data_IF_477897647240
#
_entry.id   IF_477897647240
#
_cell.length_a   1.000
_cell.length_b   1.000
_cell.length_c   1.000
_cell.angle_alpha   90.00
_cell.angle_beta   90.00
_cell.angle_gamma   90.00
#
_symmetry.space_group_name_H-M   'P 1'
#
loop_
_entity.id
_entity.type
_entity.pdbx_description
1 polymer ?
#
# COMPACT_ATOMS: atom_id res chain seq x y z
N UNK A 1 -13.48 41.34 -6.28
CA UNK A 1 -12.59 40.40 -5.25
C UNK A 1 -12.57 39.25 -6.55
N UNK A 2 -11.41 38.89 -6.91
CA UNK A 2 -10.84 37.93 -8.30
C UNK A 2 -11.84 36.56 -7.77
N UNK A 3 -12.32 35.92 -8.86
CA UNK A 3 -12.63 34.65 -8.42
C UNK A 3 -11.97 33.66 -8.89
N UNK A 4 -11.36 32.89 -7.97
CA UNK A 4 -10.54 31.93 -8.28
C UNK A 4 -11.06 31.13 -8.83
N UNK A 5 -11.53 30.65 -9.72
CA UNK A 5 -11.59 29.93 -10.64
C UNK A 5 -10.69 28.57 -10.57
N UNK A 6 -11.12 28.17 -9.55
CA UNK A 6 -10.54 26.21 -9.17
C UNK A 6 -10.74 25.48 -10.35
N UNK A 7 -9.50 25.84 -11.35
CA UNK A 7 -8.99 24.74 -12.70
C UNK A 7 -8.97 23.44 -11.60
N UNK A 8 -10.43 23.02 -12.38
CA UNK A 8 -10.35 20.91 -12.32
C UNK A 8 -8.85 20.53 -13.03
N UNK A 9 -7.97 19.54 -11.92
CA UNK A 9 -6.64 19.27 -12.94
C UNK A 9 -7.10 18.03 -13.93
N UNK A 10 -6.71 18.15 -15.08
CA UNK A 10 -6.70 17.64 -15.93
C UNK A 10 -7.17 16.22 -16.07
N UNK A 11 -7.23 15.78 -17.21
CA UNK A 11 -7.24 14.28 -16.85
C UNK A 11 -5.95 13.60 -17.28
N UNK A 12 -5.58 12.20 -17.11
CA UNK A 12 -4.04 11.72 -17.05
C UNK A 12 -4.03 11.33 -18.56
N UNK A 13 -2.95 12.25 -18.93
CA UNK A 13 -2.33 11.44 -19.69
C UNK A 13 -1.63 9.64 -20.20
N UNK A 14 -2.59 8.84 -20.61
CA UNK A 14 -2.74 7.52 -20.47
C UNK A 14 -1.76 7.01 -21.32
N UNK A 15 -1.43 7.40 -22.61
CA UNK A 15 -0.38 7.15 -23.66
C UNK A 15 1.12 7.53 -22.96
N UNK A 16 0.84 8.69 -22.64
CA UNK A 16 2.44 9.45 -21.60
C UNK A 16 2.28 8.26 -20.73
N UNK A 17 1.95 8.01 -19.78
CA UNK A 17 2.19 7.00 -18.10
C UNK A 17 2.28 5.45 -18.94
N UNK A 18 1.54 4.94 -19.80
CA UNK A 18 1.67 3.53 -20.26
C UNK A 18 3.43 3.28 -21.06
N UNK A 19 3.94 4.66 -21.60
CA UNK A 19 5.67 4.86 -22.56
C UNK A 19 6.35 4.48 -20.90
N UNK A 20 5.81 4.97 -20.05
CA UNK A 20 7.27 4.95 -18.90
C UNK A 20 7.06 3.44 -18.25
N UNK A 21 6.36 2.95 -18.30
CA UNK A 21 6.18 1.22 -18.21
C UNK A 21 6.99 0.30 -19.30
N UNK A 22 8.27 -0.39 -19.43
CA UNK A 22 8.75 -0.97 -20.15
C UNK A 22 7.47 -2.35 -20.31
N UNK A 23 7.54 -3.05 -18.94
CA UNK A 23 6.68 -4.16 -18.95
C UNK A 23 5.21 -4.22 -19.70
N UNK A 24 4.44 -2.81 -19.82
CA UNK A 24 3.13 -2.87 -20.56
C UNK A 24 3.31 -3.37 -21.72
N UNK A 25 4.44 -2.98 -22.47
CA UNK A 25 4.16 -3.82 -23.96
C UNK A 25 4.43 -5.38 -24.13
N UNK A 26 4.26 -6.30 -22.16
CA UNK A 26 4.34 -7.39 -23.16
C UNK A 26 3.38 -8.08 -23.89
N UNK A 27 3.27 -9.14 -24.29
CA UNK A 27 2.08 -10.34 -24.82
C UNK A 27 2.23 -11.96 -24.38
N UNK A 28 1.20 -12.37 -23.96
CA UNK A 28 1.20 -13.57 -23.72
C UNK A 28 -0.07 -14.45 -24.79
N UNK A 29 0.71 -15.31 -25.28
CA UNK A 29 -0.06 -16.42 -26.37
C UNK A 29 -0.56 -15.53 -27.63
N UNK A 30 0.21 -14.11 -27.86
CA UNK A 30 -0.63 -13.33 -29.04
C UNK A 30 -1.50 -12.56 -28.57
N UNK A 31 -2.07 -12.21 -27.49
CA UNK A 31 -3.15 -11.25 -26.15
C UNK A 31 -1.78 -10.36 -25.56
N UNK A 32 -2.03 -9.12 -25.59
CA UNK A 32 -1.53 -7.67 -25.19
C UNK A 32 -1.82 -8.44 -23.72
N UNK A 33 -0.81 -7.69 -22.84
CA UNK A 33 -0.72 -8.61 -21.36
C UNK A 33 -1.15 -7.09 -20.63
N UNK A 34 -2.03 -7.19 -19.73
CA UNK A 34 -2.88 -6.54 -18.45
C UNK A 34 -2.51 -6.87 -17.25
N UNK A 35 -1.78 -5.77 -16.64
CA UNK A 35 -1.36 -5.94 -15.33
C UNK A 35 -2.46 -5.44 -14.34
N UNK A 36 -3.32 -7.01 -13.94
CA UNK A 36 -4.31 -6.42 -12.76
C UNK A 36 -3.88 -6.97 -12.00
N UNK A 37 -2.47 -7.31 -11.10
CA UNK A 37 -2.16 -7.86 -10.23
C UNK A 37 -1.92 -6.73 -9.05
N UNK A 38 -2.09 -5.31 -9.01
CA UNK A 38 -1.21 -3.70 -9.17
C UNK A 38 -1.39 -4.51 -7.25
N UNK A 39 -2.14 -4.82 -6.48
CA UNK A 39 -1.48 -5.01 -5.17
C UNK A 39 -0.88 -6.06 -4.41
N UNK A 40 -0.60 -6.78 -5.75
CA UNK A 40 0.73 -7.67 -5.46
C UNK A 40 2.04 -7.23 -5.31
N UNK A 41 2.06 -6.19 -6.44
CA UNK A 41 3.53 -5.49 -6.57
C UNK A 41 3.06 -4.72 -8.18
N UNK A 42 3.34 -3.12 -8.46
CA UNK A 42 3.14 -2.67 -9.63
C UNK A 42 3.91 -3.07 -10.72
N UNK A 43 4.65 -2.64 -11.40
CA UNK A 43 5.34 -2.21 -12.81
C UNK A 43 5.64 -1.21 -12.19
N UNK A 44 7.24 -1.36 -12.87
CA UNK A 44 8.54 0.05 -12.71
C UNK A 44 8.56 0.78 -13.93
N UNK A 45 8.66 1.93 -13.25
CA UNK A 45 8.77 3.06 -14.74
C UNK A 45 10.98 2.79 -15.10
N UNK A 46 10.78 3.32 -16.55
CA UNK A 46 11.82 3.42 -16.88
C UNK A 46 12.71 4.20 -16.16
N UNK A 47 12.27 5.23 -15.65
CA UNK A 47 13.53 6.42 -15.07
C UNK A 47 13.35 5.39 -13.36
N UNK A 48 13.27 4.52 -12.57
CA UNK A 48 13.63 4.40 -11.71
C UNK A 48 14.64 3.14 -11.87
N UNK A 49 14.33 2.08 -13.16
CA UNK A 49 14.99 0.96 -13.28
C UNK A 49 16.74 2.04 -13.68
N UNK A 50 16.48 2.69 -14.34
CA UNK A 50 17.73 3.94 -14.70
C UNK A 50 18.27 4.69 -13.27
N UNK A 51 17.42 4.91 -12.55
CA UNK A 51 18.13 5.30 -11.09
C UNK A 51 19.03 4.32 -10.62
N UNK A 52 18.32 2.82 -10.33
CA UNK A 52 19.40 2.24 -9.76
C UNK A 52 20.51 1.72 -10.44
N UNK A 53 20.12 1.45 -11.55
CA UNK A 53 21.60 0.82 -12.88
C UNK A 53 22.46 2.11 -13.02
N UNK A 54 22.22 3.26 -12.76
CA UNK A 54 22.97 4.35 -12.60
C UNK A 54 23.86 4.22 -11.29
N UNK A 55 23.16 4.48 -10.27
CA UNK A 55 23.67 4.35 -8.79
C UNK A 55 25.21 3.51 -9.28
N UNK A 56 24.50 1.92 -9.47
CA UNK A 56 25.22 0.66 -9.32
C UNK A 56 26.49 0.90 -10.31
N UNK A 57 26.65 2.08 -11.41
CA UNK A 57 27.82 1.83 -12.38
C UNK A 57 28.49 3.29 -11.98
N UNK A 58 27.90 4.02 -11.45
CA UNK A 58 28.85 5.22 -10.75
C UNK A 58 29.33 5.43 -9.66
N UNK A 59 28.16 5.31 -8.56
CA UNK A 59 28.25 5.81 -7.10
C UNK A 59 28.62 4.63 -6.42
N UNK A 60 28.49 3.33 -6.60
CA UNK A 60 28.56 2.35 -5.49
C UNK A 60 29.34 2.34 -4.43
N UNK A 61 29.32 2.90 -3.56
CA UNK A 61 29.83 2.80 -2.47
C UNK A 61 29.04 2.65 -0.84
N UNK A 62 29.89 2.42 0.21
CA UNK A 62 29.20 2.60 1.20
C UNK A 62 29.52 3.66 1.56
N UNK A 63 28.75 4.45 2.80
CA UNK A 63 28.06 5.71 3.52
C UNK A 63 29.81 6.35 4.47
N UNK A 64 29.62 7.38 4.82
CA UNK A 64 30.57 8.05 5.79
C UNK A 64 32.47 7.59 5.18
N UNK A 65 32.28 8.03 4.35
CA UNK A 65 34.10 7.27 3.91
C UNK A 65 34.40 8.84 3.16
N UNK A 66 35.69 9.38 3.44
CA UNK A 66 35.94 10.85 3.13
C UNK A 66 36.53 10.51 1.60
N UNK A 67 35.55 9.98 0.49
CA UNK A 67 35.63 9.97 -0.78
C UNK A 67 34.51 10.37 -1.60
N UNK A 68 34.72 10.15 -2.83
CA UNK A 68 33.48 11.08 -3.91
C UNK A 68 32.38 10.10 -3.99
N UNK A 69 32.35 8.77 -4.01
CA UNK A 69 31.46 7.67 -4.23
C UNK A 69 30.54 7.59 -3.20
N UNK A 70 30.96 7.61 -2.01
CA UNK A 70 30.70 7.80 -0.23
C UNK A 70 29.62 8.67 -0.47
N UNK A 71 30.55 10.06 -0.33
CA UNK A 71 29.69 11.35 -0.61
C UNK A 71 28.53 11.35 -1.26
N UNK A 72 28.84 11.37 -2.61
CA UNK A 72 27.25 10.62 -3.43
C UNK A 72 26.22 9.79 -2.87
N UNK A 73 26.76 8.45 -1.94
CA UNK A 73 25.69 7.78 -1.36
C UNK A 73 25.23 7.83 -0.55
N UNK A 74 26.08 9.11 0.58
CA UNK A 74 25.26 10.02 1.44
C UNK A 74 24.34 11.22 0.98
N UNK A 75 24.56 11.61 -0.05
CA UNK A 75 23.87 12.80 -0.73
C UNK A 75 22.66 12.15 -0.93
N UNK A 76 22.28 11.01 -1.63
CA UNK A 76 21.34 10.12 -2.60
C UNK A 76 20.55 9.41 -1.07
N UNK A 77 20.95 9.25 -0.38
CA UNK A 77 20.12 8.51 1.02
C UNK A 77 19.47 9.49 1.76
N UNK A 78 20.03 11.01 1.75
CA UNK A 78 19.59 11.68 2.23
C UNK A 78 18.36 12.93 1.18
N UNK A 79 18.36 12.70 -0.06
CA UNK A 79 17.25 13.60 -0.77
C UNK A 79 16.37 12.40 -0.68
N UNK A 80 16.75 10.51 -1.10
CA UNK A 80 15.71 9.77 -0.76
C UNK A 80 14.29 9.90 0.47
N UNK A 81 15.27 10.64 1.92
CA UNK A 81 14.42 10.88 2.88
C UNK A 81 13.42 12.11 2.42
N UNK A 82 14.05 12.99 2.13
CA UNK A 82 13.17 14.05 1.61
C UNK A 82 12.15 13.81 0.56
N UNK A 83 12.58 12.78 -0.73
CA UNK A 83 11.66 12.33 -1.62
C UNK A 83 10.51 11.67 -0.35
N UNK A 84 10.83 10.65 0.23
CA UNK A 84 10.07 10.04 1.22
C UNK A 84 8.85 11.56 1.93
N UNK A 85 9.53 12.03 2.79
CA UNK A 85 8.63 13.20 3.27
C UNK A 85 7.75 13.90 2.83
N UNK A 86 8.65 14.31 1.57
CA UNK A 86 7.33 15.22 0.81
C UNK A 86 6.29 14.01 0.46
N UNK A 87 6.24 12.72 -0.30
CA UNK A 87 5.32 11.56 -0.89
C UNK A 87 4.26 11.26 0.89
N UNK A 88 4.61 11.67 2.00
CA UNK A 88 4.20 11.41 3.41
C UNK A 88 3.59 12.38 4.03
N UNK A 89 4.42 13.13 3.87
CA UNK A 89 3.95 15.33 4.40
C UNK A 89 4.87 15.10 5.75
N UNK A 90 5.72 15.10 5.85
CA UNK A 90 6.62 15.03 7.40
C UNK A 90 7.74 15.50 7.10
N UNK A 91 8.67 15.17 8.04
CA UNK A 91 10.17 15.72 8.24
C UNK A 91 11.32 14.34 7.79
N UNK A 92 12.04 14.60 6.89
CA UNK A 92 13.18 13.87 6.57
C UNK A 92 13.48 12.72 7.38
N UNK A 93 14.23 13.31 8.97
CA UNK A 93 14.55 12.57 10.17
C UNK A 93 13.26 11.35 10.75
N UNK A 94 11.98 12.05 10.22
CA UNK A 94 10.95 11.00 10.80
C UNK A 94 10.90 9.42 9.42
N UNK A 95 11.54 9.54 8.45
CA UNK A 95 11.94 8.53 7.78
C UNK A 95 12.83 7.47 7.66
N UNK A 96 12.45 6.25 7.83
CA UNK A 96 13.24 5.04 7.84
C UNK A 96 13.09 4.37 7.11
N UNK A 97 14.25 3.41 6.56
CA UNK A 97 14.52 2.63 5.43
C UNK A 97 14.44 1.21 5.78
N UNK A 98 14.10 0.27 5.16
CA UNK A 98 14.42 -1.07 5.16
C UNK A 98 13.88 -1.90 4.00
N UNK A 99 13.89 -3.11 4.56
CA UNK A 99 13.69 -4.24 3.24
C UNK A 99 12.26 -4.52 2.47
N UNK A 100 11.57 -4.21 3.65
CA UNK A 100 10.02 -4.36 3.15
C UNK A 100 9.35 -4.20 4.50
N UNK A 101 8.02 -3.66 4.47
CA UNK A 101 6.82 -3.18 5.65
C UNK A 101 7.00 -4.52 6.83
N UNK A 102 7.00 -5.52 6.22
CA UNK A 102 7.18 -6.77 7.37
C UNK A 102 8.15 -6.63 8.20
N UNK A 103 9.51 -6.61 7.84
CA UNK A 103 10.42 -6.49 8.48
C UNK A 103 10.50 -5.19 9.36
N UNK A 104 10.47 -3.92 8.59
CA UNK A 104 9.81 -3.00 9.85
C UNK A 104 9.09 -2.72 10.92
N UNK A 105 7.68 -3.48 10.41
CA UNK A 105 6.91 -3.83 11.41
C UNK A 105 7.28 -5.01 12.25
N UNK A 106 7.65 -6.00 12.12
CA UNK A 106 8.36 -6.92 12.73
C UNK A 106 9.93 -6.46 13.92
N UNK A 107 10.41 -5.51 12.79
CA UNK A 107 11.76 -4.37 14.00
C UNK A 107 10.69 -3.41 15.15
N UNK A 108 9.74 -2.53 14.82
CA UNK A 108 8.86 -2.01 15.31
C UNK A 108 8.25 -2.50 16.62
N UNK A 109 7.86 -3.72 16.64
CA UNK A 109 6.78 -4.59 17.41
C UNK A 109 7.44 -5.01 18.48
N UNK A 110 8.85 -5.51 18.27
CA UNK A 110 9.99 -5.70 19.11
C UNK A 110 10.36 -4.56 19.48
N UNK A 111 10.34 -3.21 19.39
CA UNK A 111 11.08 -2.14 19.93
C UNK A 111 9.86 -1.51 20.97
N UNK A 112 9.01 -1.34 20.59
CA UNK A 112 7.28 -0.96 20.99
C UNK A 112 7.00 -1.91 22.27
N UNK A 113 7.18 -3.38 21.99
CA UNK A 113 7.03 -4.39 22.71
C UNK A 113 8.01 -4.74 24.19
N UNK A 114 8.88 -4.16 23.88
CA UNK A 114 10.13 -4.22 24.85
C UNK A 114 9.47 -3.75 26.61
N UNK A 115 8.22 -2.97 26.63
CA UNK A 115 8.07 -2.32 28.11
C UNK A 115 6.46 -2.60 27.88
N UNK A 116 5.47 -3.66 27.03
CA UNK A 116 4.73 -4.32 27.17
C UNK A 116 4.76 -5.93 27.80
N UNK A 117 3.84 -6.09 28.56
CA UNK A 117 3.66 -7.31 29.37
C UNK A 117 2.29 -7.89 29.92
N UNK A 118 2.27 -8.70 30.93
CA UNK A 118 0.70 -9.06 30.91
C UNK A 118 0.07 -8.25 31.39
N UNK A 119 -1.86 -8.07 30.86
CA UNK A 119 -2.12 -6.91 30.94
C UNK A 119 -2.37 -5.97 30.40
N UNK A 120 -1.34 -6.16 29.50
CA UNK A 120 -1.24 -4.80 28.10
C UNK A 120 -2.27 -5.22 26.82
N UNK A 121 -2.92 -4.70 26.58
CA UNK A 121 -4.08 -5.23 25.10
C UNK A 121 -3.22 -4.41 23.98
N UNK A 122 -3.02 -5.54 23.07
CA UNK A 122 -3.00 -4.78 21.48
C UNK A 122 -4.26 -4.93 20.76
N UNK A 123 -5.13 -3.82 19.83
CA UNK A 123 -5.91 -3.83 19.37
C UNK A 123 -5.39 -4.11 17.54
N UNK A 124 -5.96 -5.23 16.50
CA UNK A 124 -5.84 -5.29 15.59
C UNK A 124 -6.91 -5.83 14.61
N UNK A 125 -7.10 -6.10 13.17
CA UNK A 125 -8.50 -5.90 12.45
C UNK A 125 -8.68 -7.65 11.61
N UNK A 126 -9.40 -7.72 11.71
CA UNK A 126 -9.88 -8.55 10.91
C UNK A 126 -9.66 -8.63 9.29
N UNK A 127 -9.57 -7.52 9.27
CA UNK A 127 -9.21 -6.44 7.72
C UNK A 127 -8.26 -6.42 7.37
N UNK A 128 -6.88 -6.98 8.12
CA UNK A 128 -5.85 -6.11 7.63
C UNK A 128 -4.92 -7.72 7.03
N UNK A 129 -3.84 -7.21 6.44
CA UNK A 129 -2.84 -8.22 5.71
C UNK A 129 -2.39 -8.72 6.87
N UNK A 130 -1.54 -9.58 7.04
CA UNK A 130 -1.18 -10.58 8.40
C UNK A 130 0.29 -10.03 8.41
N UNK A 131 1.18 -9.00 7.98
CA UNK A 131 2.40 -8.61 8.03
C UNK A 131 1.82 -7.38 9.13
N UNK A 132 0.66 -7.22 9.39
CA UNK A 132 0.05 -5.92 9.92
C UNK A 132 -0.37 -6.90 11.33
N UNK A 133 -0.38 -7.58 11.28
CA UNK A 133 -1.30 -8.57 12.88
C UNK A 133 -0.46 -9.40 13.25
N UNK A 134 0.57 -10.68 12.58
CA UNK A 134 1.20 -11.40 13.26
C UNK A 134 2.50 -10.75 14.16
N UNK A 135 3.12 -9.56 13.90
CA UNK A 135 4.05 -9.16 14.42
C UNK A 135 4.02 -8.63 15.70
N UNK A 136 2.41 -8.14 16.01
CA UNK A 136 2.16 -7.72 17.39
C UNK A 136 1.15 -9.51 18.20
N UNK A 137 1.15 -10.56 17.28
CA UNK A 137 0.48 -11.81 18.04
C UNK A 137 2.08 -12.29 18.40
N UNK A 138 3.01 -12.36 18.08
CA UNK A 138 4.40 -12.33 18.71
C UNK A 138 4.70 -11.91 20.16
N UNK A 139 3.64 -11.00 20.52
CA UNK A 139 3.70 -10.37 21.73
C UNK A 139 2.79 -11.14 22.87
N UNK A 140 1.94 -12.18 22.49
CA UNK A 140 1.42 -13.07 23.36
C UNK A 140 2.48 -13.99 24.20
N UNK A 141 3.88 -13.78 24.05
CA UNK A 141 4.92 -14.68 24.42
C UNK A 141 5.10 -14.27 25.47
N UNK A 142 4.89 -12.61 25.50
CA UNK A 142 5.14 -11.87 27.10
C UNK A 142 3.88 -11.41 27.65
N UNK A 143 3.11 -12.16 27.62
CA UNK A 143 1.37 -12.12 28.06
C UNK A 143 0.76 -10.58 27.78
N UNK A 144 0.96 -10.66 26.56
CA UNK A 144 0.15 -9.20 25.95
C UNK A 144 -1.06 -10.16 25.43
N UNK A 145 -2.52 -9.49 25.22
CA UNK A 145 -3.87 -9.78 25.08
C UNK A 145 -3.93 -9.30 23.83
N UNK A 146 -4.73 -9.76 22.90
CA UNK A 146 -4.58 -9.43 21.31
C UNK A 146 -6.22 -9.32 21.24
N UNK A 147 -6.19 -8.49 20.98
CA UNK A 147 -8.05 -7.81 20.66
C UNK A 147 -8.08 -7.54 19.17
N UNK A 148 -9.57 -8.28 18.37
CA UNK A 148 -9.81 -7.87 16.95
C UNK A 148 -11.11 -7.34 16.73
N UNK A 149 -10.39 -6.13 16.09
CA UNK A 149 -11.65 -5.57 15.76
C UNK A 149 -12.86 -6.00 14.31
N UNK A 150 -13.77 -6.66 14.17
CA UNK A 150 -14.56 -7.14 13.76
C UNK A 150 -14.75 -6.46 12.43
N UNK A 151 -15.38 -6.81 11.35
CA UNK A 151 -15.78 -6.15 9.88
C UNK A 151 -17.48 -6.81 9.96
N UNK A 152 -18.05 -5.82 8.50
CA UNK A 152 -19.49 -5.84 8.37
C UNK A 152 -19.07 -6.99 7.39
N UNK A 153 -19.93 -8.78 6.98
CA UNK A 153 -19.59 -9.61 6.13
C UNK A 153 -20.22 -9.30 4.95
N UNK A 154 -21.18 -7.77 4.91
CA UNK A 154 -22.13 -7.89 3.72
C UNK A 154 -21.30 -7.23 2.78
N UNK A 155 -20.13 -6.06 3.06
CA UNK A 155 -19.68 -5.41 1.90
C UNK A 155 -18.07 -5.01 2.48
N UNK A 156 -17.60 -5.99 3.85
CA UNK A 156 -15.94 -5.98 4.28
C UNK A 156 -15.39 -4.83 4.62
N UNK A 157 -16.73 -3.81 5.10
CA UNK A 157 -16.20 -2.73 6.09
C UNK A 157 -15.46 -3.06 7.56
N UNK A 158 -14.81 -2.13 7.86
CA UNK A 158 -14.30 -2.23 9.70
C UNK A 158 -15.69 -1.72 10.29
N UNK A 159 -15.57 -2.95 11.37
CA UNK A 159 -16.62 -1.91 12.66
C UNK A 159 -16.20 -1.01 13.54
N UNK A 160 -16.24 0.00 13.09
CA UNK A 160 -15.47 1.25 13.91
C UNK A 160 -16.50 0.85 15.43
N UNK A 161 -17.73 0.75 15.64
CA UNK A 161 -18.71 0.91 16.73
C UNK A 161 -17.90 -0.46 17.47
N UNK A 162 -17.66 -1.53 16.73
CA UNK A 162 -16.88 -3.11 17.37
C UNK A 162 -15.34 -2.34 18.38
N UNK A 163 -14.57 -1.75 17.40
CA UNK A 163 -13.21 -1.37 17.65
C UNK A 163 -12.86 -0.64 18.61
N UNK A 164 -13.99 0.81 18.60
CA UNK A 164 -14.35 1.86 19.97
C UNK A 164 -14.87 1.02 21.11
N UNK A 165 -15.55 -0.33 21.08
CA UNK A 165 -15.99 -0.53 22.19
C UNK A 165 -14.55 -1.77 23.24
N UNK A 166 -13.91 -1.99 22.00
CA UNK A 166 -13.30 -2.47 22.69
C UNK A 166 -11.58 -2.01 23.52
N UNK A 167 -11.63 -0.41 23.28
CA UNK A 167 -10.49 0.04 23.69
C UNK A 167 -10.85 0.29 25.16
N UNK A 168 -9.81 0.22 25.72
CA UNK A 168 -9.48 0.80 27.32
C UNK A 168 -8.49 1.51 27.94
N UNK A 169 -8.08 1.20 29.13
CA UNK A 169 -6.67 1.68 29.99
C UNK A 169 -5.96 0.94 29.50
N UNK A 170 -6.06 -0.23 29.02
CA UNK A 170 -4.99 -1.63 28.82
C UNK A 170 -4.67 -1.20 27.79
N UNK A 171 -5.21 -0.52 26.64
CA UNK A 171 -4.69 -0.60 25.61
C UNK A 171 -3.78 0.21 24.94
N UNK A 172 -2.01 -0.62 24.74
CA UNK A 172 -1.34 -0.19 24.14
C UNK A 172 -0.88 0.59 22.71
N UNK A 173 -1.50 -0.10 21.88
CA UNK A 173 -1.48 0.09 20.47
C UNK A 173 -2.53 -0.37 19.55
N UNK A 174 -3.07 0.28 18.53
CA UNK A 174 -4.37 -0.19 17.62
C UNK A 174 -3.50 -0.29 16.63
N UNK A 175 -3.27 -1.07 15.73
CA UNK A 175 -2.77 -1.75 14.53
C UNK A 175 -4.11 -1.87 13.12
N UNK A 176 -3.75 -0.70 12.53
CA UNK A 176 -4.89 -0.85 11.45
C UNK A 176 -4.22 -0.66 9.89
N UNK A 177 -4.71 -1.68 9.00
CA UNK A 177 -4.61 -1.17 7.38
C UNK A 177 -5.35 0.31 6.98
N UNK A 178 -4.57 1.00 6.22
CA UNK A 178 -5.27 2.24 5.97
C UNK A 178 -6.29 1.40 4.30
N UNK A 179 -5.96 0.46 3.43
CA UNK A 179 -7.16 0.09 2.88
C UNK A 179 -6.66 -1.61 2.53
N UNK A 180 -7.50 -2.51 2.41
CA UNK A 180 -7.54 -3.61 2.62
C UNK A 180 -7.28 -3.92 1.12
N UNK A 181 -5.68 -5.13 1.17
CA UNK A 181 -5.29 -5.53 0.22
C UNK A 181 -6.22 -6.75 -0.49
N UNK A 182 -6.99 -7.28 -0.18
CA UNK A 182 -7.76 -8.41 -0.99
C UNK A 182 -9.44 -7.62 -0.98
N UNK A 183 -9.94 -6.84 -0.70
CA UNK A 183 -11.27 -5.90 -0.78
C UNK A 183 -11.26 -4.71 -1.19
N UNK A 184 -9.81 -3.79 -1.15
CA UNK A 184 -10.14 -2.47 -1.39
C UNK A 184 -10.70 -1.35 -0.57
N UNK A 185 -11.70 -1.85 0.49
CA UNK A 185 -11.86 -1.49 1.76
C UNK A 185 -10.94 -0.28 1.97
N UNK A 186 -11.33 1.21 2.22
CA UNK A 186 -10.50 1.99 3.09
C UNK A 186 -11.15 2.24 4.20
N UNK A 187 -9.96 2.02 4.94
CA UNK A 187 -10.79 2.51 6.40
C UNK A 187 -10.54 4.20 7.15
N UNK A 188 -11.30 4.25 7.66
CA UNK A 188 -11.95 5.70 8.38
C UNK A 188 -10.64 5.93 9.47
N UNK A 189 -9.26 6.24 9.39
CA UNK A 189 -8.04 5.83 9.76
C UNK A 189 -7.57 7.03 10.51
N UNK A 190 -8.20 8.69 9.96
CA UNK A 190 -8.32 9.56 10.68
C UNK A 190 -8.58 9.43 12.06
N UNK A 191 -10.04 8.54 11.86
CA UNK A 191 -10.85 8.85 13.09
C UNK A 191 -10.57 7.77 14.13
N UNK A 192 -9.67 6.89 13.78
CA UNK A 192 -9.50 5.36 14.32
C UNK A 192 -8.30 5.96 14.79
N UNK A 193 -7.49 6.60 14.73
CA UNK A 193 -6.24 7.15 15.24
C UNK A 193 -6.93 8.06 16.68
N UNK A 194 -7.49 9.02 16.26
CA UNK A 194 -7.86 9.65 17.39
C UNK A 194 -9.05 8.57 18.39
N UNK A 195 -9.68 7.74 18.23
CA UNK A 195 -10.62 7.40 19.14
C UNK A 195 -9.01 6.35 19.76
N UNK A 196 -8.28 5.71 19.09
CA UNK A 196 -7.06 4.97 19.65
C UNK A 196 -6.29 5.86 21.03
N UNK A 197 -6.02 7.33 20.25
CA UNK A 197 -5.11 8.37 21.06
C UNK A 197 -6.10 8.82 22.60
N UNK A 198 -7.23 8.95 22.45
CA UNK A 198 -8.29 9.44 23.17
C UNK A 198 -8.46 7.85 24.30
N UNK A 199 -7.97 6.58 24.35
CA UNK A 199 -7.87 5.13 24.79
C UNK A 199 -6.32 5.56 25.36
N UNK A 200 -5.50 6.55 25.34
CA UNK A 200 -3.92 6.27 25.50
C UNK A 200 -3.11 5.39 24.64
N UNK A 201 -3.84 5.26 23.94
CA UNK A 201 -3.51 3.82 22.88
C UNK A 201 -2.28 4.67 21.60
N UNK A 202 -0.92 3.97 21.19
CA UNK A 202 -0.29 4.04 19.61
C UNK A 202 -0.89 4.25 18.64
N UNK A 203 -1.22 4.40 17.31
CA UNK A 203 -1.74 4.02 15.94
C UNK A 203 -0.76 3.93 15.52
N UNK A 204 -0.60 2.77 14.68
CA UNK A 204 0.29 1.33 13.59
C UNK A 204 -0.75 1.53 12.30
N UNK A 205 0.29 2.09 11.46
CA UNK A 205 -0.90 2.63 10.19
C UNK A 205 -0.39 1.59 8.86
N UNK A 206 -0.91 0.21 8.86
CA UNK A 206 -0.42 -0.20 7.10
C UNK A 206 -0.89 0.57 6.36
N UNK A 207 -0.32 1.35 5.61
CA UNK A 207 -0.55 1.96 4.35
C UNK A 207 -0.25 1.59 3.16
N UNK A 208 0.75 0.10 2.68
CA UNK A 208 0.75 -0.37 1.76
C UNK A 208 0.06 -0.40 0.73
N UNK A 209 -1.38 -0.75 0.94
CA UNK A 209 -2.44 -0.51 -0.10
C UNK A 209 -2.44 0.35 -0.97
N UNK A 210 -2.78 1.31 0.35
CA UNK A 210 -3.10 2.70 -0.32
C UNK A 210 -2.54 3.53 -0.98
N UNK A 211 -0.96 3.27 -0.77
CA UNK A 211 0.52 4.07 -1.17
C UNK A 211 0.02 4.30 -2.81
N UNK A 212 -0.43 3.36 -3.82
CA UNK A 212 -0.65 3.85 -4.97
C UNK A 212 -1.99 4.65 -5.54
N UNK A 213 -2.94 4.68 -4.88
CA UNK A 213 -4.24 5.13 -5.02
C UNK A 213 -4.39 6.35 -4.25
N UNK A 214 -4.07 7.05 -3.47
CA UNK A 214 -4.30 7.92 -2.66
C UNK A 214 -3.68 8.63 -1.72
N UNK A 215 -3.51 10.11 -1.77
CA UNK A 215 -2.89 10.97 -0.91
C UNK A 215 -2.56 10.62 0.90
N UNK A 216 -1.30 10.79 0.86
CA UNK A 216 -0.78 10.36 2.48
C UNK A 216 -0.82 11.31 3.31
N UNK A 217 -1.18 11.77 4.19
CA UNK A 217 -0.95 13.13 4.88
C UNK A 217 -0.91 12.58 6.48
N UNK A 218 0.85 12.03 6.58
CA UNK A 218 0.76 11.61 8.51
C UNK A 218 0.77 12.73 9.49
N UNK A 219 0.41 14.01 9.39
CA UNK A 219 0.66 15.16 9.85
C UNK A 219 -0.94 15.41 9.98
N UNK A 220 -2.06 15.03 9.13
CA UNK A 220 -3.60 15.39 8.89
C UNK A 220 -4.16 13.72 10.12
N UNK A 221 -3.10 12.93 9.66
CA UNK A 221 -3.32 11.40 10.29
C UNK A 221 -3.38 11.79 11.78
N UNK A 222 -2.36 12.70 12.12
CA UNK A 222 -1.56 12.61 13.30
C UNK A 222 -1.36 11.17 13.62
N UNK A 223 -0.95 9.83 13.40
CA UNK A 223 -0.73 8.62 13.85
C UNK A 223 0.50 8.32 14.05
N UNK A 224 1.05 7.81 15.02
CA UNK A 224 2.49 7.68 15.50
C UNK A 224 3.55 6.43 14.87
N UNK A 225 2.97 5.73 14.17
CA UNK A 225 3.85 5.05 13.15
C UNK A 225 2.68 5.19 11.58
N UNK A 226 3.70 5.06 10.25
CA UNK A 226 3.19 4.86 8.99
C UNK A 226 4.10 3.95 8.60
N UNK A 227 3.70 2.78 8.24
CA UNK A 227 4.54 1.70 6.94
C UNK A 227 4.00 1.61 5.59
N UNK A 228 4.80 1.52 4.76
CA UNK A 228 4.49 0.94 3.59
C UNK A 228 5.88 0.32 2.80
N UNK A 229 5.47 -0.05 1.08
CA UNK A 229 6.72 -0.71 0.72
C UNK A 229 6.71 -0.38 -1.23
N UNK A 230 7.70 0.19 -1.48
CA UNK A 230 7.72 1.14 -2.72
C UNK A 230 7.06 0.47 -3.66
N UNK A 231 7.33 -0.76 -3.68
CA UNK A 231 7.38 -1.73 -5.21
C UNK A 231 5.86 -2.01 -5.16
N UNK A 232 4.87 -1.62 -4.57
CA UNK A 232 3.27 -1.30 -4.35
C UNK A 232 2.80 -0.27 -5.22
N UNK A 233 4.01 0.85 -5.25
CA UNK A 233 3.72 2.20 -5.68
C UNK A 233 4.80 3.02 -6.90
N UNK A 234 4.99 1.70 -7.75
CA UNK A 234 6.01 1.80 -8.90
C UNK A 234 7.82 1.99 -8.50
N UNK A 235 7.76 1.63 -7.63
CA UNK A 235 9.11 1.61 -6.64
C UNK A 235 10.02 0.12 -6.97
N UNK A 236 11.08 0.18 -6.44
CA UNK A 236 12.28 -1.37 -6.07
C UNK A 236 11.42 -2.03 -4.73
N UNK A 237 12.01 -3.33 -4.06
CA UNK A 237 11.67 -3.65 -3.17
C UNK A 237 12.28 -3.27 -2.26
N UNK A 238 11.44 -2.29 -1.63
CA UNK A 238 11.92 -1.58 -0.24
C UNK A 238 10.89 -1.01 0.30
N UNK A 239 11.05 -1.41 2.21
CA UNK A 239 10.36 -0.98 3.35
C UNK A 239 10.38 0.75 3.30
N UNK A 240 9.42 1.47 3.60
CA UNK A 240 9.22 2.57 4.14
C UNK A 240 8.84 3.05 5.76
N UNK A 241 9.07 3.52 6.83
CA UNK A 241 8.34 3.55 7.51
C UNK A 241 8.41 5.31 8.39
N UNK A 242 7.19 5.77 8.80
CA UNK A 242 7.20 7.12 9.14
C UNK A 242 7.13 6.25 10.60
N UNK A 243 7.67 7.69 11.39
CA UNK A 243 7.78 7.38 12.85
C UNK A 243 7.55 8.88 13.93
N UNK A 244 6.40 9.25 14.39
CA UNK A 244 6.77 10.31 15.08
C UNK A 244 8.24 10.78 16.03
N UNK A 245 8.83 11.42 15.42
CA UNK A 245 10.53 11.62 15.89
C UNK A 245 10.60 11.75 17.50
N UNK A 246 9.44 11.89 18.40
CA UNK A 246 9.31 11.67 19.40
C UNK A 246 9.62 10.07 20.08
N UNK A 247 8.78 9.35 19.36
CA UNK A 247 8.78 7.96 19.43
C UNK A 247 10.03 7.54 18.86
N UNK A 248 10.73 7.87 17.96
CA UNK A 248 11.76 7.25 17.11
C UNK A 248 12.94 7.97 18.27
N UNK A 249 12.98 8.75 19.09
CA UNK A 249 13.81 8.65 19.76
C UNK A 249 13.79 8.59 21.20
N UNK A 250 12.20 8.11 21.58
CA UNK A 250 12.15 7.29 23.02
C UNK A 250 12.06 5.99 22.93
N UNK A 251 12.14 5.58 21.93
CA UNK A 251 11.89 4.13 22.03
C UNK A 251 13.31 3.44 21.80
N UNK A 252 13.64 2.07 22.02
CA UNK A 252 15.25 1.68 22.03
C UNK A 252 15.43 0.34 20.78
N UNK A 253 16.13 0.70 19.69
CA UNK A 253 16.01 -0.47 19.09
C UNK A 253 16.67 -1.08 19.26
N UNK A 254 16.53 -2.51 18.71
CA UNK A 254 18.22 -3.59 18.61
C UNK A 254 18.93 -2.45 17.78
N UNK A 255 20.15 -2.74 18.20
CA UNK A 255 21.14 -2.22 16.78
C UNK A 255 22.34 -2.26 17.36
N UNK A 256 23.65 -2.88 16.33
CA UNK A 256 24.97 -2.84 16.71
C UNK A 256 25.44 -1.58 17.31
N UNK A 257 26.66 -2.08 18.24
CA UNK A 257 26.61 -0.99 19.22
C UNK A 257 27.38 -0.09 18.74
N UNK A 258 28.24 0.17 17.76
CA UNK A 258 28.97 1.46 16.70
C UNK A 258 27.82 2.26 16.27
N UNK A 259 26.76 1.82 15.75
CA UNK A 259 25.76 3.05 14.99
C UNK A 259 25.07 4.15 16.14
N UNK A 260 25.18 5.05 15.81
CA UNK A 260 25.05 6.32 16.07
C UNK A 260 23.33 6.22 16.69
N UNK A 261 23.32 6.85 17.92
CA UNK A 261 21.69 7.12 18.66
C UNK A 261 21.21 7.75 17.87
N UNK A 262 21.55 9.06 16.58
CA UNK A 262 20.43 9.88 16.09
C UNK A 262 19.57 9.17 15.17
N UNK A 263 18.61 9.64 15.04
CA UNK A 263 16.98 9.14 14.21
C UNK A 263 17.46 10.06 13.20
N UNK A 264 17.30 9.14 12.33
CA UNK A 264 16.66 7.82 11.63
C UNK A 264 17.40 6.85 12.05
N UNK A 265 19.16 6.88 11.57
CA UNK A 265 20.13 6.18 11.38
C UNK A 265 20.24 4.91 13.21
N UNK A 266 19.61 5.06 14.03
CA UNK A 266 19.60 4.47 15.06
C UNK A 266 18.35 3.05 14.84
N UNK A 267 18.07 3.54 13.47
CA UNK A 267 16.43 2.45 13.30
C UNK A 267 17.24 1.63 11.88
N UNK A 268 18.07 2.06 11.84
CA UNK A 268 18.61 1.26 10.65
C UNK A 268 19.80 0.54 10.73
N UNK A 269 20.10 -1.04 10.92
CA UNK A 269 20.30 -1.69 11.52
C UNK A 269 21.86 -2.27 11.06
N UNK A 270 21.77 -2.12 9.93
CA UNK A 270 23.11 -2.56 8.95
C UNK A 270 23.05 -1.61 7.63
N UNK A 271 24.54 -2.04 6.43
CA UNK A 271 24.39 -1.33 5.52
C UNK A 271 22.52 -1.70 4.95
N UNK A 272 22.48 -0.59 4.36
CA UNK A 272 20.80 -0.11 3.39
C UNK A 272 21.52 -0.77 1.86
N UNK A 273 20.30 -1.20 1.30
CA UNK A 273 20.48 -1.20 0.12
C UNK A 273 20.76 0.09 -1.00
N UNK A 274 21.39 0.82 -1.33
CA UNK A 274 21.33 2.05 -1.59
C UNK A 274 21.36 1.98 -3.04
N UNK A 275 21.47 0.59 -4.07
CA UNK A 275 20.99 0.89 -5.19
C UNK A 275 19.42 1.29 -5.55
N UNK A 276 18.51 0.21 -4.68
CA UNK A 276 17.38 0.85 -4.47
C UNK A 276 16.43 1.46 -4.11
N UNK A 277 17.74 2.30 -2.68
CA UNK A 277 17.02 4.11 -2.40
C UNK A 277 17.06 5.22 -3.16
N UNK A 278 18.45 4.47 -3.89
CA UNK A 278 18.07 5.77 -5.76
C UNK A 278 16.56 5.74 -6.43
N UNK A 279 16.00 4.41 -6.36
CA UNK A 279 15.10 4.07 -7.32
C UNK A 279 13.89 4.81 -6.54
N UNK A 280 13.90 4.83 -4.92
CA UNK A 280 12.67 6.11 -4.55
C UNK A 280 12.47 7.00 -4.86
N UNK A 281 13.78 7.63 -4.83
CA UNK A 281 13.48 9.14 -5.45
C UNK A 281 13.03 8.91 -6.87
N UNK A 282 13.22 8.25 -7.68
CA UNK A 282 12.92 8.36 -9.38
C UNK A 282 11.62 8.05 -9.17
N UNK A 283 10.85 7.33 -8.59
CA UNK A 283 10.13 6.36 -7.77
C UNK A 283 8.79 7.59 -7.35
N UNK A 284 9.19 8.87 -6.65
CA UNK A 284 8.38 9.48 -5.80
C UNK A 284 8.28 10.69 -6.47
N UNK A 285 9.55 11.07 -7.51
CA UNK A 285 9.55 11.92 -9.08
C UNK A 285 8.82 11.33 -10.25
N UNK A 286 8.48 10.67 -10.31
CA UNK A 286 7.29 9.88 -11.58
C UNK A 286 6.31 10.25 -10.96
N UNK A 287 5.89 10.26 -9.76
CA UNK A 287 4.34 10.43 -8.95
C UNK A 287 4.25 11.82 -9.50
N UNK A 288 5.29 12.82 -8.35
CA UNK A 288 5.32 14.24 -9.12
C UNK A 288 5.03 15.25 -10.44
N UNK A 289 6.21 14.23 -11.41
CA UNK A 289 5.66 14.28 -13.03
C UNK A 289 4.31 14.30 -13.32
N UNK A 290 3.71 13.04 -12.83
CA UNK A 290 2.05 12.84 -13.15
C UNK A 290 1.72 14.76 -12.99
N UNK A 291 1.68 15.11 -11.55
CA UNK A 291 0.95 16.01 -11.01
C UNK A 291 1.48 17.19 -11.68
N UNK A 292 2.74 17.53 -12.26
CA UNK A 292 3.14 19.11 -12.38
C UNK A 292 2.37 19.03 -14.01
N UNK A 293 2.47 17.65 -14.65
CA UNK A 293 1.25 17.60 -16.42
C UNK A 293 0.61 17.82 -16.21
N UNK A 294 -0.79 17.43 -14.64
CA UNK A 294 -2.21 17.81 -14.57
C UNK A 294 -2.16 18.94 -14.17
N UNK A 295 -1.62 19.69 -13.24
CA UNK A 295 -1.50 21.26 -12.61
C UNK A 295 0.03 21.56 -12.78
N UNK A 296 0.41 22.66 -13.78
CA UNK A 296 1.43 23.10 -14.29
C UNK A 296 2.08 23.66 -13.30
N UNK A 297 0.70 24.68 -12.16
CA UNK A 297 1.26 25.81 -11.11
C UNK A 297 1.48 24.82 -9.81
N UNK A 298 1.82 23.50 -9.98
CA UNK A 298 1.99 22.69 -8.89
C UNK A 298 4.00 22.94 -8.70
N UNK A 299 4.76 24.07 -7.80
CA UNK A 299 5.82 24.06 -8.08
C UNK A 299 6.54 23.39 -6.87
N UNK A 300 6.39 22.94 -5.74
CA UNK A 300 7.00 22.24 -4.93
C UNK A 300 6.20 20.18 -5.28
N UNK A 301 7.47 19.37 -4.75
CA UNK A 301 7.67 18.09 -5.17
C UNK A 301 6.07 17.84 -4.25
N UNK A 302 5.72 18.24 -3.16
CA UNK A 302 4.91 17.81 -2.54
C UNK A 302 3.32 18.37 -3.42
N UNK A 303 3.37 19.69 -3.58
CA UNK A 303 2.43 20.20 -4.45
C UNK A 303 1.91 19.34 -5.44
N UNK A 304 2.85 18.67 -6.32
CA UNK A 304 3.01 18.20 -7.80
C UNK A 304 2.12 16.65 -7.02
N UNK A 305 2.41 15.96 -5.98
CA UNK A 305 2.19 14.75 -5.59
C UNK A 305 0.58 14.64 -5.51
N UNK A 306 0.00 16.01 -4.94
CA UNK A 306 -1.50 16.02 -4.21
C UNK A 306 -1.98 16.15 -5.79
N UNK A 307 -1.68 16.96 -6.99
CA UNK A 307 -2.06 17.16 -7.86
C UNK A 307 -2.41 15.81 -8.86
N UNK A 308 -1.25 14.74 -8.49
CA UNK A 308 -0.90 13.76 -9.02
C UNK A 308 -2.23 12.24 -8.45
N UNK A 309 -2.32 12.47 -7.33
CA UNK A 309 -3.32 11.43 -6.52
C UNK A 309 -4.75 11.92 -6.65
N UNK A 310 -5.02 13.44 -7.18
CA UNK A 310 -6.33 14.06 -7.42
C UNK A 310 -6.46 13.25 -8.50
N UNK A 311 -6.01 13.69 -9.79
CA UNK A 311 -5.84 12.89 -11.22
C UNK A 311 -5.54 11.41 -11.13
N UNK A 312 -5.40 10.69 -10.50
CA UNK A 312 -4.76 9.01 -10.76
C UNK A 312 -6.23 8.70 -9.81
N UNK A 313 -6.79 9.21 -8.92
CA UNK A 313 -7.76 8.70 -7.79
C UNK A 313 -9.42 9.08 -9.19
N UNK A 314 -9.29 9.87 -10.25
CA UNK A 314 -10.25 10.23 -11.00
C UNK A 314 -10.44 9.08 -11.74
N UNK A 315 -9.27 8.72 -12.21
CA UNK A 315 -8.89 8.17 -13.30
C UNK A 315 -9.43 6.40 -13.07
N UNK A 316 -8.65 6.33 -11.63
CA UNK A 316 -8.70 4.71 -10.80
C UNK A 316 -10.31 4.58 -10.54
N UNK A 317 -11.06 5.48 -10.43
CA UNK A 317 -12.54 5.70 -10.05
C UNK A 317 -13.51 4.95 -11.43
N UNK A 318 -13.11 5.91 -12.53
CA UNK A 318 -13.84 5.92 -13.47
C UNK A 318 -13.43 3.75 -13.84
N UNK A 319 -12.61 3.55 -14.15
CA UNK A 319 -11.74 2.28 -14.37
C UNK A 319 -13.13 1.76 -13.53
N UNK A 320 -12.91 1.79 -11.93
CA UNK A 320 -13.20 1.05 -10.94
C UNK A 320 -15.22 0.94 -10.68
N UNK A 321 -15.58 2.11 -11.38
CA UNK A 321 -16.98 2.40 -11.55
C UNK A 321 -17.38 0.87 -12.88
N UNK A 322 -16.58 1.23 -14.21
CA UNK A 322 -17.28 0.53 -15.37
C UNK A 322 -16.71 -1.12 -14.75
N UNK A 323 -15.47 -1.86 -14.23
CA UNK A 323 -15.70 -2.89 -13.81
C UNK A 323 -16.60 -3.68 -12.81
N UNK A 324 -17.22 -2.79 -11.86
CA UNK A 324 -17.89 -3.07 -10.67
C UNK A 324 -19.61 -3.39 -11.54
N UNK A 325 -19.89 -2.36 -12.75
CA UNK A 325 -20.97 -2.14 -13.33
C UNK A 325 -20.85 -3.40 -14.28
N UNK A 326 -19.63 -3.80 -14.82
CA UNK A 326 -19.69 -4.88 -16.32
C UNK A 326 -19.32 -6.44 -15.07
N UNK A 327 -19.16 -6.23 -13.40
CA UNK A 327 -19.00 -7.49 -12.94
C UNK A 327 -20.53 -7.95 -12.78
N UNK A 328 -21.44 -6.93 -12.31
CA UNK A 328 -22.27 -6.98 -11.82
C UNK A 328 -23.59 -7.57 -12.87
N UNK A 329 -23.70 -7.42 -13.73
CA UNK A 329 -23.71 -8.05 -15.43
C UNK A 329 -23.85 -9.68 -15.40
N UNK A 330 -23.01 -10.17 -14.24
CA UNK A 330 -22.68 -11.38 -14.58
C UNK A 330 -23.05 -12.49 -13.53
N UNK A 331 -24.19 -12.80 -13.61
CA UNK A 331 -24.61 -13.37 -11.78
C UNK A 331 -24.24 -14.65 -11.79
N UNK A 332 -23.25 -15.47 -12.16
CA UNK A 332 -22.33 -16.52 -11.74
C UNK A 332 -21.34 -15.59 -10.58
N UNK A 333 -20.75 -14.42 -10.77
CA UNK A 333 -19.80 -14.00 -10.06
C UNK A 333 -20.31 -13.51 -8.88
N UNK A 334 -19.76 -13.68 -7.36
CA UNK A 334 -19.69 -12.91 -5.84
C UNK A 334 -18.91 -11.96 -5.96
N UNK A 335 -19.04 -10.52 -5.81
CA UNK A 335 -17.74 -9.24 -5.34
C UNK A 335 -18.35 -9.33 -3.98
N UNK A 336 -17.05 -9.28 -3.02
CA UNK A 336 -16.56 -8.96 -2.02
C UNK A 336 -16.05 -7.46 -1.67
N UNK A 337 -16.82 -6.62 -0.76
CA UNK A 337 -16.11 -5.48 -0.74
C UNK A 337 -17.75 -4.47 -1.23
N UNK A 338 -17.41 -3.20 -0.71
CA UNK A 338 -18.06 -2.08 -1.52
C UNK A 338 -18.77 -2.43 -2.91
N UNK A 339 -19.66 -2.49 -3.04
CA UNK A 339 -20.40 -2.27 -4.60
C UNK A 339 -21.28 -1.03 -4.85
N UNK A 340 -21.73 -0.95 -3.59
CA UNK A 340 -22.64 0.50 -3.61
C UNK A 340 -22.22 1.97 -4.61
N UNK A 341 -22.57 2.27 -5.56
CA UNK A 341 -21.65 3.31 -6.34
C UNK A 341 -21.86 4.41 -5.78
N UNK A 342 -22.43 5.04 -4.89
CA UNK A 342 -22.83 5.98 -4.16
C UNK A 342 -21.44 6.00 -3.06
N UNK A 343 -20.71 4.69 -2.74
CA UNK A 343 -19.95 4.37 -1.30
C UNK A 343 -18.18 4.02 -2.06
N UNK A 344 -17.86 4.50 -3.37
CA UNK A 344 -17.42 3.88 -4.44
C UNK A 344 -15.99 4.63 -3.60
N UNK A 345 -16.20 5.86 -3.36
CA UNK A 345 -14.95 6.34 -3.09
C UNK A 345 -14.54 6.03 -1.48
N UNK A 346 -15.35 5.03 -0.98
CA UNK A 346 -14.64 4.25 0.24
C UNK A 346 -13.87 2.97 -0.26
N UNK A 347 -13.20 2.69 -1.43
CA UNK A 347 -12.38 1.69 -1.82
C UNK A 347 -11.63 1.88 -3.08
N UNK A 348 -10.33 1.38 -2.60
CA UNK A 348 -9.48 1.74 -3.68
C UNK A 348 -9.98 0.33 -5.00
N UNK A 349 -9.18 0.38 -6.12
CA UNK A 349 -9.56 0.08 -7.22
C UNK A 349 -9.34 -1.69 -7.32
N UNK A 350 -9.58 -2.50 -6.10
CA UNK A 350 -8.89 -3.65 -5.67
C UNK A 350 -10.69 -4.86 -5.67
N UNK A 351 -10.33 -6.05 -6.32
CA UNK A 351 -11.73 -6.45 -5.85
C UNK A 351 -11.76 -7.84 -5.56
N UNK A 352 -11.95 -8.69 -4.51
CA UNK A 352 -11.95 -10.19 -4.38
C UNK A 352 -13.31 -10.66 -5.03
N UNK A 353 -13.02 -11.90 -5.76
CA UNK A 353 -13.87 -12.14 -6.72
C UNK A 353 -14.53 -13.72 -6.51
N UNK A 354 -15.46 -14.29 -6.51
CA UNK A 354 -15.59 -15.73 -6.45
C UNK A 354 -17.09 -16.31 -7.36
N UNK A 355 -16.67 -17.71 -8.09
CA UNK A 355 -18.09 -18.07 -8.63
C UNK A 355 -18.93 -18.97 -7.96
N UNK A 356 -20.20 -18.20 -7.68
CA UNK A 356 -21.33 -18.37 -7.04
C UNK A 356 -21.45 -20.14 -7.36
N UNK A 357 -21.68 -21.65 -6.48
CA UNK A 357 -21.75 -22.58 -6.73
C UNK A 357 -20.81 -23.10 -7.75
N UNK A 358 -19.39 -22.90 -7.58
CA UNK A 358 -18.31 -22.88 -8.20
C UNK A 358 -18.22 -24.45 -8.37
N UNK A 359 -17.07 -24.89 -9.12
CA UNK A 359 -17.24 -26.40 -9.88
C UNK A 359 -15.61 -26.95 -9.83
N UNK A 360 -15.07 -27.33 -9.59
CA UNK A 360 -13.82 -27.64 -9.78
C UNK A 360 -12.83 -27.05 -10.71
N UNK A 361 -13.32 -26.72 -12.01
CA UNK A 361 -13.00 -25.57 -12.86
C UNK A 361 -12.92 -24.21 -12.79
N UNK A 362 -13.83 -23.88 -11.73
CA UNK A 362 -14.12 -22.57 -11.49
C UNK A 362 -13.92 -22.25 -10.20
N UNK A 363 -12.73 -22.75 -9.73
CA UNK A 363 -12.08 -22.25 -8.55
C UNK A 363 -11.17 -20.95 -8.82
N UNK A 364 -10.88 -19.80 -8.00
CA UNK A 364 -10.25 -18.76 -7.97
C UNK A 364 -8.78 -19.03 -8.54
N UNK A 365 -7.79 -20.25 -8.25
CA UNK A 365 -6.80 -20.74 -9.23
C UNK A 365 -7.24 -20.89 -10.47
N UNK A 366 -8.26 -21.71 -10.77
CA UNK A 366 -8.80 -22.31 -12.38
C UNK A 366 -9.05 -20.80 -12.90
N UNK A 367 -10.10 -20.04 -12.33
CA UNK A 367 -10.03 -18.59 -13.00
C UNK A 367 -8.65 -18.18 -13.71
N UNK A 368 -7.53 -17.76 -12.56
CA UNK A 368 -6.54 -16.82 -12.66
C UNK A 368 -5.91 -18.23 -13.55
N UNK A 369 -5.79 -18.91 -13.70
CA UNK A 369 -4.97 -19.93 -14.87
C UNK A 369 -5.50 -19.31 -16.10
N UNK A 370 -7.05 -19.73 -16.26
CA UNK A 370 -7.51 -19.40 -17.44
C UNK A 370 -7.63 -18.05 -18.31
N UNK A 371 -7.08 -16.71 -16.77
CA UNK A 371 -7.14 -15.78 -16.87
C UNK A 371 -5.50 -14.98 -17.86
N UNK A 372 -4.89 -16.02 -17.11
CA UNK A 372 -3.21 -15.72 -17.11
C UNK A 372 -2.62 -15.95 -18.76
N UNK A 373 -3.62 -17.12 -19.10
CA UNK A 373 -3.38 -17.75 -20.90
C UNK A 373 -3.77 -16.50 -21.80
N UNK A 374 -5.02 -16.04 -21.21
CA UNK A 374 -5.19 -14.66 -21.95
C UNK A 374 -4.90 -12.99 -21.99
N UNK A 375 -3.82 -13.48 -21.47
CA UNK A 375 -2.83 -11.79 -20.69
C UNK A 375 -3.69 -11.57 -19.96
N UNK A 376 -4.55 -11.77 -18.87
CA UNK A 376 -4.49 -10.83 -17.71
C UNK A 376 -3.89 -11.50 -16.45
N UNK A 377 -3.11 -10.64 -16.25
CA UNK A 377 -2.80 -11.11 -14.68
C UNK A 377 -3.50 -11.09 -13.59
N UNK A 378 -3.90 -11.66 -12.63
CA UNK A 378 -4.51 -11.58 -11.30
C UNK A 378 -4.18 -12.57 -10.68
N UNK A 379 -4.63 -12.50 -9.58
CA UNK A 379 -3.96 -13.45 -8.48
C UNK A 379 -5.15 -14.33 -7.84
N UNK A 380 -4.83 -15.37 -7.26
CA UNK A 380 -6.38 -16.26 -6.63
C UNK A 380 -5.04 -16.32 -5.13
N UNK A 381 -6.54 -16.70 -4.15
CA UNK A 381 -5.98 -16.76 -2.39
C UNK A 381 -6.47 -15.90 -1.32
N UNK A 382 -5.65 -15.88 -0.59
CA UNK A 382 -5.94 -15.11 0.76
C UNK A 382 -4.95 -13.85 0.48
N UNK A 383 -3.68 -13.86 -0.01
CA UNK A 383 -3.07 -12.35 -0.22
C UNK A 383 -2.84 -12.18 1.25
N UNK A 384 -2.28 -13.35 2.05
CA UNK A 384 -2.22 -12.82 3.74
C UNK A 384 -3.11 -12.45 4.06
N UNK A 385 -3.96 -11.78 3.89
CA UNK A 385 -4.96 -11.25 4.63
C UNK A 385 -6.34 -12.87 5.08
N UNK A 386 -5.46 -13.20 5.56
CA UNK A 386 -6.06 -14.87 6.19
C UNK A 386 -7.44 -14.54 7.43
N UNK A 387 -7.56 -13.60 8.24
CA UNK A 387 -8.38 -13.81 8.98
C UNK A 387 -9.94 -13.06 8.26
N UNK A 388 -9.22 -11.95 7.15
CA UNK A 388 -10.97 -11.85 6.30
C UNK A 388 -11.13 -13.12 5.38
N UNK A 389 -10.25 -13.85 5.13
CA UNK A 389 -10.68 -15.15 4.33
C UNK A 389 -11.58 -16.25 5.14
N UNK A 390 -10.88 -16.30 6.40
CA UNK A 390 -11.45 -16.75 7.20
C UNK A 390 -12.63 -16.55 8.14
N UNK A 391 -13.03 -15.05 8.41
CA UNK A 391 -13.98 -14.48 8.73
C UNK A 391 -15.42 -14.71 7.61
N UNK A 392 -14.79 -14.56 6.09
CA UNK A 392 -16.07 -14.86 5.45
C UNK A 392 -16.20 -16.22 4.79
N UNK A 393 -15.66 -17.29 5.60
CA UNK A 393 -15.65 -19.02 5.38
C UNK A 393 -15.40 -19.08 3.80
N UNK A 394 -14.33 -18.37 3.31
CA UNK A 394 -14.08 -18.44 2.13
C UNK A 394 -12.71 -19.40 1.95
N UNK A 395 -11.50 -19.42 3.00
CA UNK A 395 -10.07 -20.16 3.04
C UNK A 395 -9.98 -21.42 2.76
N UNK A 396 -10.64 -22.08 2.83
CA UNK A 396 -10.77 -23.72 2.85
C UNK A 396 -11.42 -24.26 1.14
N UNK A 397 -12.00 -23.37 1.02
CA UNK A 397 -12.37 -23.37 -0.65
C UNK A 397 -11.95 -22.55 -1.45
N UNK A 398 -9.88 -22.04 -1.21
CA UNK A 398 -9.41 -21.44 -2.03
C UNK A 398 -9.62 -19.71 -1.79
N UNK A 399 -9.58 -19.35 -1.12
CA UNK A 399 -10.22 -17.53 -1.07
C UNK A 399 -10.91 -17.08 -2.14
N UNK A 400 -10.22 -16.56 -2.63
CA UNK A 400 -10.59 -15.55 -3.76
C UNK A 400 -9.77 -15.35 -5.49
N UNK A 401 -10.73 -14.78 -6.72
CA UNK A 401 -9.83 -14.02 -7.45
C UNK A 401 -9.95 -12.50 -7.54
N UNK A 402 -8.52 -12.11 -7.14
CA UNK A 402 -8.27 -10.29 -6.89
C UNK A 402 -7.68 -9.93 -8.35
N UNK A 403 -8.59 -8.86 -8.60
CA UNK A 403 -8.06 -7.86 -9.82
C UNK A 403 -8.22 -6.84 -8.80
N UNK A 404 -6.49 -6.25 -9.26
CA UNK A 404 -6.62 -4.55 -8.97
C UNK A 404 -6.14 -4.02 -9.96
N UNK A 405 -6.71 -2.48 -10.34
CA UNK A 405 -6.36 -2.05 -11.27
C UNK A 405 -4.96 -0.96 -10.66
N UNK A 406 -4.67 -0.33 -11.48
CA UNK A 406 -3.71 0.76 -11.48
C UNK A 406 -3.64 2.14 -12.21
N UNK A 407 -3.56 3.24 -12.13
CA UNK A 407 -3.80 4.24 -12.98
C UNK A 407 -2.84 4.08 -14.76
N UNK A 408 -2.33 3.16 -14.87
CA UNK A 408 -1.69 2.65 -16.37
C UNK A 408 -3.00 1.95 -16.84
N UNK A 409 -3.81 1.60 -15.96
CA UNK A 409 -4.43 0.86 -16.84
C UNK A 409 -5.84 1.33 -17.74
N UNK A 410 -6.26 0.78 -18.07
CA UNK A 410 -7.40 1.48 -19.66
C UNK A 410 -8.65 0.97 -19.40
N UNK A 411 -9.45 1.70 -19.71
CA UNK A 411 -11.42 1.15 -20.68
C UNK A 411 -11.05 -0.13 -20.64
N UNK A 412 -10.21 -0.10 -22.00
CA UNK A 412 -10.37 -1.34 -22.83
C UNK A 412 -10.02 -2.51 -22.13
N UNK A 413 -9.01 -2.11 -21.64
CA UNK A 413 -8.48 -3.52 -20.59
C UNK A 413 -9.43 -4.25 -19.59
N UNK A 414 -10.35 -3.13 -18.99
CA UNK A 414 -11.61 -3.72 -18.19
C UNK A 414 -12.47 -4.36 -19.35
N UNK A 415 -12.93 -3.76 -20.41
CA UNK A 415 -13.95 -4.78 -21.17
C UNK A 415 -13.49 -5.63 -21.48
N UNK A 416 -12.16 -6.12 -22.07
CA UNK A 416 -11.58 -7.39 -22.45
C UNK A 416 -11.79 -7.82 -20.95
N UNK A 417 -10.92 -7.74 -20.08
CA UNK A 417 -11.21 -8.93 -18.85
C UNK A 417 -12.74 -8.76 -18.99
N UNK A 418 -14.14 -8.46 -18.85
CA UNK A 418 -15.01 -8.54 -18.84
C UNK A 418 -15.52 -9.84 -19.11
N UNK A 419 -15.44 -9.02 -21.35
CA UNK A 419 -15.36 -10.41 -21.79
C UNK A 419 -15.15 -11.53 -21.95
N UNK A 420 -13.87 -11.63 -21.15
CA UNK A 420 -13.25 -12.95 -21.24
C UNK A 420 -13.83 -13.60 -19.71
N UNK A 421 -13.96 -12.74 -18.62
CA UNK A 421 -15.21 -13.88 -17.93
C UNK A 421 -16.21 -14.12 -17.75
N UNK A 422 -17.24 -13.24 -18.62
CA UNK A 422 -18.12 -13.74 -19.47
C UNK A 422 -18.48 -15.07 -19.85
N UNK A 423 -17.24 -15.08 -20.68
CA UNK A 423 -16.97 -16.46 -21.65
C UNK A 423 -16.02 -17.92 -21.08
N UNK A 424 -15.56 -17.32 -19.51
CA UNK A 424 -14.60 -18.95 -18.50
C UNK A 424 -16.11 -18.83 -17.98
N UNK A 425 -17.06 -17.94 -16.97
CA UNK A 425 -17.73 -18.52 -16.09
C UNK A 425 -19.08 -18.91 -16.68
N UNK A 426 -19.42 -18.41 -17.89
CA UNK A 426 -20.98 -18.77 -18.72
C UNK A 426 -20.75 -19.99 -19.44
N UNK A 427 -19.57 -20.51 -20.01
CA UNK A 427 -19.12 -22.01 -20.72
C UNK A 427 -19.30 -22.77 -19.42
#
# INVERSE_FOLDING_TARGET
MPTTETFAPAALDIHYIRAQFPALAQTVNGHPAAFLDGPGGTQVPQRVIDAISNYLRRDNANTGGAYATSRNTDAMIAEARVAMADFLNCAADEIVFGPNMTTLTYMMSRAIGRDFGPGDEILVTRLDHDANVSPWLALEEKGVTIRWAEIHPGDCTLDVEDLAAKLNSKTKLVAIGYASNAVGTINPVKEIVRIAHAAGALAYVDAVHYAPHGLIDVTALDCDFLVCSTYKFFGPHMGVLFGKREHLQRLRPYKVRPLTDAVPNRWEWGTLNHECIAGITACVDYIADLGRRTNPESTTRRAAIVAAFESVHRHEHALLNRLITGLSEIPQLKIYGITDPSCLAWRCPTLALRVVNQTADQTPLALATKLGDRGFFTWDGNYYALNLTERLDVEKSGGFLRIGLMHYNTIEEVDRLLAALREIVGG
#
